data_IF_712128785362
#
_entry.id   IF_712128785362
#
_cell.length_a   1.000
_cell.length_b   1.000
_cell.length_c   1.000
_cell.angle_alpha   90.00
_cell.angle_beta   90.00
_cell.angle_gamma   90.00
#
_symmetry.space_group_name_H-M   'P 1'
#
loop_
_entity.id
_entity.type
_entity.pdbx_description
1 polymer ?
#
# COMPACT_ATOMS: atom_id res chain seq x y z
N UNK A 1 23.31 39.58 -33.05
CA UNK A 1 23.99 39.13 -32.07
C UNK A 1 23.51 39.42 -30.81
N UNK A 2 23.21 40.60 -30.22
CA UNK A 2 22.58 41.12 -29.07
C UNK A 2 20.99 40.77 -28.69
N UNK A 3 20.21 40.68 -29.84
CA UNK A 3 18.65 40.47 -30.07
C UNK A 3 18.78 38.63 -29.59
N UNK A 4 19.61 37.80 -30.46
CA UNK A 4 19.54 36.50 -30.54
C UNK A 4 19.50 36.12 -28.93
N UNK A 5 21.05 36.80 -28.01
CA UNK A 5 21.12 36.58 -27.17
C UNK A 5 19.78 36.82 -25.88
N UNK A 6 19.39 38.06 -26.17
CA UNK A 6 18.03 38.52 -25.49
C UNK A 6 16.98 37.48 -25.49
N UNK A 7 16.45 36.87 -26.61
CA UNK A 7 16.24 35.80 -27.07
C UNK A 7 16.03 34.51 -26.65
N UNK A 8 17.72 34.25 -26.31
CA UNK A 8 17.74 32.65 -26.02
C UNK A 8 17.80 32.84 -24.21
N UNK A 9 18.20 33.83 -23.72
CA UNK A 9 18.17 34.11 -22.41
C UNK A 9 16.46 34.30 -21.55
N UNK A 10 15.34 34.45 -22.74
CA UNK A 10 13.85 34.86 -22.17
C UNK A 10 13.44 33.35 -22.93
N UNK A 11 13.83 32.76 -23.97
CA UNK A 11 13.55 31.43 -23.84
C UNK A 11 13.52 30.16 -23.15
N UNK A 12 15.00 30.56 -22.42
CA UNK A 12 15.20 29.28 -21.15
C UNK A 12 15.00 30.11 -19.98
N UNK A 13 14.30 30.82 -19.64
CA UNK A 13 13.66 31.58 -18.66
C UNK A 13 12.25 31.13 -18.37
N UNK A 14 11.17 31.22 -19.52
CA UNK A 14 10.57 30.64 -19.39
C UNK A 14 10.23 29.05 -19.37
N UNK A 15 11.47 28.58 -20.06
CA UNK A 15 11.41 26.88 -20.49
C UNK A 15 11.82 26.14 -18.40
N UNK A 16 12.25 27.33 -17.63
CA UNK A 16 12.84 26.77 -17.05
C UNK A 16 11.42 26.93 -15.52
N UNK A 17 10.66 27.72 -15.93
CA UNK A 17 9.62 28.10 -14.78
C UNK A 17 8.23 27.21 -15.44
N UNK A 18 8.42 26.88 -16.68
CA UNK A 18 7.64 26.31 -17.05
C UNK A 18 7.64 24.17 -16.13
N UNK A 19 9.09 24.33 -16.09
CA UNK A 19 9.89 22.92 -15.86
C UNK A 19 9.18 23.06 -14.13
N UNK A 20 9.60 23.93 -13.05
CA UNK A 20 9.21 24.45 -11.96
C UNK A 20 7.59 24.11 -11.91
N UNK A 21 6.76 24.52 -12.33
CA UNK A 21 5.34 24.24 -12.33
C UNK A 21 4.99 22.85 -12.66
N UNK A 22 5.57 22.28 -13.34
CA UNK A 22 5.36 20.73 -13.82
C UNK A 22 6.41 19.83 -12.75
N UNK A 23 7.07 20.20 -11.90
CA UNK A 23 7.68 20.00 -11.14
C UNK A 23 6.75 19.69 -9.72
N UNK A 24 6.66 20.95 -9.65
CA UNK A 24 5.25 21.14 -8.65
C UNK A 24 4.28 20.50 -8.53
N UNK A 25 3.59 20.17 -9.88
CA UNK A 25 2.37 19.70 -9.87
C UNK A 25 2.25 18.24 -10.21
N UNK A 26 3.35 17.43 -10.29
CA UNK A 26 3.90 16.28 -10.19
C UNK A 26 4.03 15.97 -8.42
N UNK A 27 4.99 17.11 -8.07
CA UNK A 27 4.88 17.13 -5.98
C UNK A 27 3.77 16.94 -5.47
N UNK A 28 2.40 17.65 -5.88
CA UNK A 28 1.36 17.73 -5.48
C UNK A 28 0.78 16.39 -5.72
N UNK A 29 0.64 15.88 -6.80
CA UNK A 29 0.09 14.31 -7.61
C UNK A 29 1.08 13.12 -6.46
N UNK A 30 2.00 13.16 -5.76
CA UNK A 30 2.32 12.22 -5.06
C UNK A 30 2.47 12.61 -3.59
N UNK A 31 1.76 13.78 -3.00
CA UNK A 31 1.88 14.15 -1.63
C UNK A 31 0.34 13.54 -1.42
N UNK A 32 -0.69 14.15 -2.23
CA UNK A 32 -1.83 13.41 -2.31
C UNK A 32 -2.10 12.11 -1.99
N UNK A 33 -1.42 11.46 -3.05
CA UNK A 33 -1.49 9.79 -2.93
C UNK A 33 -0.82 9.57 -1.70
N UNK A 34 0.53 10.07 -1.25
CA UNK A 34 0.81 9.68 0.27
C UNK A 34 -0.29 9.62 1.36
N UNK A 35 -0.92 11.33 1.28
CA UNK A 35 -1.62 11.36 2.04
C UNK A 35 -2.59 10.47 2.51
N UNK A 36 -3.04 9.77 1.66
CA UNK A 36 -4.29 8.97 1.24
C UNK A 36 -3.93 7.76 2.08
N UNK A 37 -2.73 7.22 1.74
CA UNK A 37 -1.73 6.28 2.00
C UNK A 37 -1.79 6.23 3.79
N UNK A 38 -1.39 7.22 4.07
CA UNK A 38 -1.30 8.08 5.83
C UNK A 38 -2.32 7.86 6.09
N UNK A 39 -3.81 8.48 5.73
CA UNK A 39 -5.00 8.76 6.23
C UNK A 39 -5.23 7.45 6.31
N UNK A 40 -5.38 6.36 5.77
CA UNK A 40 -5.98 4.94 5.27
C UNK A 40 -5.43 4.20 6.95
N UNK A 41 -4.07 4.50 7.11
CA UNK A 41 -2.94 3.85 7.97
C UNK A 41 -3.86 4.42 9.43
N UNK A 42 -4.15 5.83 9.58
CA UNK A 42 -4.41 6.54 10.66
C UNK A 42 -6.05 6.15 10.95
N UNK A 43 -6.82 6.05 10.37
CA UNK A 43 -8.58 5.64 10.04
C UNK A 43 -8.43 3.69 10.47
N UNK A 44 -7.43 3.13 9.76
CA UNK A 44 -7.33 2.00 10.56
C UNK A 44 -6.77 1.59 11.26
N UNK A 45 -5.86 2.43 12.50
CA UNK A 45 -4.95 1.85 13.49
C UNK A 45 -4.11 0.96 12.93
N UNK A 46 -3.63 0.98 12.05
CA UNK A 46 -2.54 -0.18 11.11
C UNK A 46 -1.58 -0.48 10.14
N UNK A 47 -0.32 0.09 10.53
CA UNK A 47 0.48 0.15 9.80
C UNK A 47 0.35 -0.49 8.36
N UNK A 48 -0.37 -1.57 8.11
CA UNK A 48 -0.96 -2.00 6.86
C UNK A 48 -1.89 -2.26 7.15
N UNK A 49 -2.75 -1.18 6.22
CA UNK A 49 -4.19 -1.59 6.08
C UNK A 49 -4.76 -1.99 5.25
N UNK A 50 -3.98 -2.59 4.03
CA UNK A 50 -3.76 -3.51 2.78
C UNK A 50 -2.72 -4.51 2.45
N UNK A 51 -3.33 -5.52 2.58
CA UNK A 51 -2.31 -7.04 2.41
C UNK A 51 -2.92 -7.60 1.04
N UNK A 52 -1.98 -8.52 0.09
CA UNK A 52 -2.78 -9.16 -0.85
C UNK A 52 -2.55 -10.71 -0.24
N UNK A 53 -3.62 -11.97 -0.61
CA UNK A 53 -3.47 -13.00 0.11
C UNK A 53 -2.45 -13.55 -1.39
N UNK A 54 -1.64 -14.40 -0.74
CA UNK A 54 -0.47 -15.11 -1.80
C UNK A 54 -0.97 -16.17 -1.69
N UNK A 55 -1.36 -16.84 -0.75
CA UNK A 55 -1.54 -18.47 -0.93
C UNK A 55 -2.93 -18.58 -0.87
N UNK A 56 -3.36 -19.83 -1.85
CA UNK A 56 -5.00 -20.77 -1.54
C UNK A 56 -4.75 -21.58 -0.18
N UNK A 57 -4.16 -21.47 0.06
CA UNK A 57 -4.65 -21.77 1.93
C UNK A 57 -5.99 -22.13 2.07
N UNK A 58 -6.75 -20.75 2.13
CA UNK A 58 -8.09 -20.15 2.32
C UNK A 58 -9.12 -20.77 1.66
N UNK A 59 -9.24 -21.43 0.45
CA UNK A 59 -9.96 -21.65 -0.42
C UNK A 59 -11.06 -22.23 -0.13
N UNK A 60 -12.42 -22.34 0.01
CA UNK A 60 -13.10 -21.22 -0.87
C UNK A 60 -12.98 -19.72 -0.52
N UNK A 61 -13.04 -19.75 0.97
CA UNK A 61 -12.74 -18.13 0.89
C UNK A 61 -12.60 -17.34 0.42
N UNK A 62 -10.98 -17.27 0.48
CA UNK A 62 -10.25 -16.71 -0.26
C UNK A 62 -9.02 -17.26 -1.42
N UNK A 63 -9.04 -16.51 -2.49
CA UNK A 63 -8.20 -17.15 -3.48
C UNK A 63 -7.01 -16.62 -3.86
N UNK A 64 -6.07 -16.82 -3.85
CA UNK A 64 -4.61 -16.42 -4.91
C UNK A 64 -5.37 -14.54 -5.34
N UNK A 65 -4.46 -13.68 -5.08
CA UNK A 65 -4.72 -12.29 -5.22
C UNK A 65 -6.14 -11.69 -4.77
N UNK A 66 -6.75 -12.01 -3.60
CA UNK A 66 -7.48 -11.14 -2.99
C UNK A 66 -6.98 -9.83 -2.61
N UNK A 67 -7.43 -9.03 -2.24
CA UNK A 67 -7.22 -7.75 -1.64
C UNK A 67 -7.74 -8.00 -0.19
N UNK A 68 -7.21 -7.85 0.91
CA UNK A 68 -8.06 -7.67 1.85
C UNK A 68 -7.69 -5.88 2.27
N UNK A 69 -8.27 -5.63 2.92
CA UNK A 69 -8.61 -4.83 4.04
C UNK A 69 -8.36 -5.03 5.73
N UNK A 70 -7.37 -4.53 6.27
CA UNK A 70 -7.17 -4.76 7.75
C UNK A 70 -7.61 -3.84 8.97
N UNK A 71 -7.80 -3.93 9.59
CA UNK A 71 -8.00 -2.91 11.09
C UNK A 71 -7.56 -3.50 11.72
N UNK A 72 -7.17 -2.51 12.94
CA UNK A 72 -6.64 -2.77 14.34
C UNK A 72 -7.67 -3.06 15.42
N UNK A 73 -7.95 -3.86 15.82
CA UNK A 73 -8.86 -3.96 17.33
C UNK A 73 -8.33 -4.49 17.91
N UNK A 74 -8.21 -3.10 18.84
CA UNK A 74 -7.39 -4.37 20.05
C UNK A 74 -8.70 -4.21 21.36
N UNK A 75 -9.39 -3.48 21.34
CA UNK A 75 -10.36 -2.87 22.26
C UNK A 75 -11.55 -4.00 22.21
N UNK A 76 -11.84 -4.77 21.26
CA UNK A 76 -13.09 -5.62 21.07
C UNK A 76 -12.22 -6.97 20.89
N UNK A 77 -13.05 -8.18 21.23
CA UNK A 77 -12.85 -9.11 21.71
C UNK A 77 -12.45 -10.11 20.12
N UNK A 78 -12.30 -10.63 19.67
CA UNK A 78 -12.06 -11.42 18.46
C UNK A 78 -13.58 -12.86 18.33
N UNK A 79 -14.02 -12.43 17.11
CA UNK A 79 -15.00 -13.55 17.28
C UNK A 79 -15.06 -14.77 16.64
N UNK A 80 -15.71 -15.89 16.95
CA UNK A 80 -15.72 -16.77 15.56
C UNK A 80 -16.31 -16.63 14.39
N UNK A 81 -15.58 -17.03 13.20
CA UNK A 81 -15.93 -16.96 12.36
C UNK A 81 -15.25 -15.44 11.34
N UNK A 82 -14.61 -14.88 11.88
CA UNK A 82 -13.84 -13.35 11.35
C UNK A 82 -12.36 -14.61 11.04
N UNK A 83 -11.88 -13.21 10.26
CA UNK A 83 -10.53 -13.27 9.53
C UNK A 83 -9.95 -12.63 9.84
N UNK A 84 -8.63 -13.41 10.52
CA UNK A 84 -7.58 -12.50 11.09
C UNK A 84 -6.17 -12.66 10.85
N UNK A 85 -5.25 -11.62 10.78
CA UNK A 85 -4.20 -11.64 10.31
C UNK A 85 -2.92 -11.19 11.09
N UNK A 86 -2.64 -11.72 11.77
CA UNK A 86 -1.14 -12.50 12.70
C UNK A 86 0.37 -12.06 12.27
N UNK A 87 1.06 -11.40 12.65
CA UNK A 87 2.83 -11.76 11.82
C UNK A 87 3.38 -12.86 13.28
N UNK A 88 4.07 -14.13 13.05
CA UNK A 88 4.93 -14.54 13.51
C UNK A 88 6.16 -14.11 13.66
N UNK A 89 7.12 -13.98 14.91
CA UNK A 89 8.51 -13.85 14.57
C UNK A 89 9.00 -15.25 14.00
N UNK A 90 10.42 -14.39 13.27
CA UNK A 90 11.01 -15.26 12.16
C UNK A 90 9.98 -15.22 11.20
N UNK A 91 8.89 -14.77 10.65
CA UNK A 91 7.86 -14.67 9.35
C UNK A 91 8.02 -13.30 9.31
N UNK A 92 8.78 -13.12 7.86
CA UNK A 92 8.43 -11.57 7.24
C UNK A 92 6.72 -11.43 6.37
N UNK A 93 6.72 -12.77 6.33
CA UNK A 93 5.07 -12.37 5.76
C UNK A 93 3.77 -12.96 6.37
N UNK A 94 3.01 -11.86 6.74
CA UNK A 94 1.77 -12.10 7.50
C UNK A 94 0.75 -13.23 7.36
N UNK A 95 0.20 -13.76 8.25
CA UNK A 95 -0.41 -15.35 8.14
C UNK A 95 -2.04 -14.97 7.94
N UNK A 96 -3.26 -15.20 7.60
CA UNK A 96 -4.04 -14.94 7.39
C UNK A 96 -5.33 -16.68 7.74
N UNK A 97 -5.82 -16.35 8.98
CA UNK A 97 -6.42 -17.70 9.24
C UNK A 97 -8.25 -16.95 9.61
N UNK A 98 -9.16 -17.97 9.39
CA UNK A 98 -10.33 -17.76 10.03
C UNK A 98 -10.50 -19.14 11.39
N UNK A 99 -10.83 -17.52 12.05
CA UNK A 99 -11.41 -18.08 13.50
C UNK A 99 -12.49 -19.25 13.58
N UNK A 100 -11.70 -20.12 13.98
CA UNK A 100 -13.00 -21.55 14.37
C UNK A 100 -13.34 -22.03 15.79
N UNK A 101 -12.57 -21.20 16.93
CA UNK A 101 -13.19 -21.69 17.99
C UNK A 101 -12.50 -20.57 18.92
N UNK A 102 -12.64 -20.31 19.81
CA UNK A 102 -11.87 -19.12 20.90
C UNK A 102 -11.80 -20.03 22.27
N UNK A 103 -10.67 -19.67 22.72
CA UNK A 103 -10.26 -21.19 24.11
C UNK A 103 -9.80 -19.81 24.72
N UNK A 104 -10.63 -19.00 26.17
CA UNK A 104 -10.58 -18.53 26.76
C UNK A 104 -9.58 -19.36 28.21
N UNK A 105 -8.38 -19.31 27.70
CA UNK A 105 -7.31 -19.35 28.90
C UNK A 105 -7.08 -18.17 29.65
N UNK A 106 -7.27 -18.14 30.93
CA UNK A 106 -6.78 -16.94 31.64
C UNK A 106 -5.39 -17.45 31.82
N UNK A 107 -4.88 -16.83 30.59
CA UNK A 107 -3.33 -16.63 31.03
C UNK A 107 -3.16 -15.32 31.75
N UNK A 108 -2.37 -15.36 33.09
CA UNK A 108 -1.91 -13.94 33.28
C UNK A 108 -0.47 -13.33 32.92
N UNK A 109 -0.94 -12.69 32.00
CA UNK A 109 0.20 -11.44 31.72
C UNK A 109 0.34 -10.75 32.53
N UNK A 110 1.74 -10.46 32.93
CA UNK A 110 2.50 -9.70 34.10
C UNK A 110 2.46 -8.76 33.04
N UNK A 111 1.91 -7.65 33.72
CA UNK A 111 2.17 -5.96 33.41
C UNK A 111 3.42 -5.49 32.94
N UNK A 112 4.42 -6.22 32.05
CA UNK A 112 6.03 -5.93 32.01
C UNK A 112 6.20 -6.91 30.67
N UNK A 113 5.57 -7.70 30.78
CA UNK A 113 5.85 -8.71 29.21
C UNK A 113 5.18 -8.19 27.65
N UNK A 114 4.65 -6.91 27.94
CA UNK A 114 3.12 -6.93 27.35
C UNK A 114 3.32 -5.59 25.81
N UNK A 115 4.50 -5.09 25.45
CA UNK A 115 4.72 -4.19 24.50
C UNK A 115 4.67 -4.67 23.35
N UNK A 116 4.30 -6.31 22.82
CA UNK A 116 4.58 -5.96 21.44
C UNK A 116 3.15 -7.24 21.44
N UNK A 117 1.81 -6.87 21.66
CA UNK A 117 0.90 -7.69 21.19
C UNK A 117 0.75 -7.68 20.08
N UNK A 118 1.41 -9.01 19.60
CA UNK A 118 0.77 -9.52 18.09
C UNK A 118 0.18 -8.46 17.37
N UNK A 119 0.47 -7.61 16.46
CA UNK A 119 -0.43 -7.26 15.34
C UNK A 119 -1.64 -8.02 14.53
N UNK A 120 -2.83 -8.32 15.44
CA UNK A 120 -3.96 -8.89 14.95
C UNK A 120 -4.63 -7.75 14.60
N UNK A 121 -4.97 -7.57 13.07
CA UNK A 121 -6.02 -7.12 12.18
C UNK A 121 -7.11 -8.19 11.84
N UNK A 122 -8.00 -7.94 11.85
CA UNK A 122 -9.44 -8.21 11.85
C UNK A 122 -9.54 -7.65 10.04
N UNK A 123 -9.75 -8.66 9.21
CA UNK A 123 -10.44 -8.73 7.79
C UNK A 123 -11.80 -7.55 7.81
N UNK A 124 -12.00 -7.01 7.52
CA UNK A 124 -13.57 -6.56 7.62
C UNK A 124 -13.80 -6.55 6.02
N UNK A 125 -13.32 -6.12 4.93
CA UNK A 125 -13.44 -6.06 3.34
C UNK A 125 -12.55 -6.42 2.66
N UNK A 126 -13.05 -7.61 1.60
CA UNK A 126 -12.23 -8.10 0.76
C UNK A 126 -12.37 -7.50 -0.68
N UNK A 127 -11.41 -7.40 -2.00
CA UNK A 127 -11.96 -7.35 -2.90
C UNK A 127 -11.42 -8.46 -3.82
N UNK A 128 -12.10 -9.13 -4.62
CA UNK A 128 -11.36 -10.08 -5.51
C UNK A 128 -10.53 -9.70 -6.57
N UNK A 129 -9.80 -10.65 -7.12
CA UNK A 129 -8.90 -10.46 -8.40
C UNK A 129 -8.02 -9.24 -8.53
N UNK A 130 -8.25 -8.10 -7.65
CA UNK A 130 -7.56 -6.74 -7.64
C UNK A 130 -5.81 -7.14 -7.45
N UNK A 131 -5.81 -7.62 -6.27
CA UNK A 131 -4.25 -8.18 -5.96
C UNK A 131 -3.60 -9.09 -6.88
N UNK A 132 -4.32 -9.76 -7.83
CA UNK A 132 -3.30 -10.44 -9.08
C UNK A 132 -2.68 -8.81 -10.13
N UNK A 133 -3.03 -8.00 -9.66
CA UNK A 133 -2.12 -6.62 -10.85
C UNK A 133 -0.51 -6.38 -9.49
N UNK A 134 -0.88 -6.46 -8.21
CA UNK A 134 0.40 -6.33 -7.45
C UNK A 134 1.66 -7.56 -7.26
N UNK A 135 0.50 -9.04 -7.28
CA UNK A 135 1.64 -10.06 -7.13
C UNK A 135 2.23 -9.84 -9.15
N UNK A 136 0.91 -9.54 -10.11
CA UNK A 136 2.29 -9.70 -11.57
C UNK A 136 3.27 -8.54 -11.39
N UNK A 137 2.84 -7.23 -10.77
CA UNK A 137 4.23 -6.51 -11.03
C UNK A 137 5.07 -6.65 -10.05
N UNK A 138 4.90 -7.50 -8.94
CA UNK A 138 6.03 -8.06 -7.70
C UNK A 138 6.94 -9.53 -8.33
N UNK A 139 6.27 -10.36 -9.91
CA UNK A 139 6.52 -11.49 -9.95
C UNK A 139 7.42 -11.00 -11.40
N UNK A 140 6.72 -10.07 -12.32
CA UNK A 140 7.31 -9.40 -13.02
C UNK A 140 8.10 -8.34 -13.40
N UNK A 141 9.01 -7.85 -12.75
CA UNK A 141 9.99 -6.70 -12.74
C UNK A 141 10.20 -6.04 -14.05
N UNK A 142 10.76 -6.75 -15.00
CA UNK A 142 10.38 -6.46 -16.11
C UNK A 142 8.98 -5.29 -16.99
N UNK A 143 7.88 -5.99 -16.30
CA UNK A 143 6.75 -5.65 -16.75
C UNK A 143 6.48 -3.75 -15.90
N UNK A 144 6.67 -3.80 -14.68
CA UNK A 144 7.25 -2.50 -13.72
C UNK A 144 8.14 -1.46 -15.00
N UNK A 145 9.30 -2.23 -15.45
CA UNK A 145 10.24 -1.58 -16.26
C UNK A 145 9.21 -0.85 -17.49
N UNK A 146 8.80 -1.82 -17.99
CA UNK A 146 8.07 -0.89 -19.05
C UNK A 146 6.80 -0.09 -19.00
N UNK A 147 6.22 -0.24 -17.73
CA UNK A 147 5.24 0.73 -17.53
C UNK A 147 6.24 2.35 -17.04
N UNK A 148 6.73 2.02 -16.59
CA UNK A 148 7.53 3.47 -15.64
C UNK A 148 8.24 4.22 -16.97
N UNK A 149 8.42 3.67 -18.22
CA UNK A 149 9.64 3.98 -19.73
C UNK A 149 8.62 4.41 -20.49
N UNK A 150 7.06 3.82 -20.75
CA UNK A 150 5.98 4.19 -21.27
C UNK A 150 5.05 5.93 -20.62
N UNK A 151 5.21 5.93 -19.35
CA UNK A 151 4.51 6.76 -18.52
C UNK A 151 6.38 7.93 -18.78
N UNK A 152 7.00 7.68 -18.84
CA UNK A 152 8.46 8.99 -19.02
C UNK A 152 8.33 8.75 -20.48
N UNK A 153 7.84 8.32 -21.42
CA UNK A 153 7.53 8.50 -23.21
C UNK A 153 6.66 9.24 -23.11
N UNK A 154 5.38 9.26 -22.43
CA UNK A 154 3.99 9.99 -22.38
C UNK A 154 4.13 10.79 -21.89
N UNK A 155 5.04 11.26 -20.87
CA UNK A 155 5.25 13.01 -20.40
C UNK A 155 6.32 13.49 -21.16
N UNK A 156 7.33 13.25 -22.03
CA UNK A 156 8.08 13.24 -22.82
C UNK A 156 7.48 13.95 -23.72
N UNK A 157 6.31 13.27 -24.03
CA UNK A 157 5.81 13.69 -25.83
C UNK A 157 4.74 14.28 -25.60
N UNK A 158 4.27 14.33 -24.10
CA UNK A 158 2.96 15.07 -23.92
C UNK A 158 3.49 16.99 -23.39
N UNK A 159 4.28 17.10 -24.64
CA UNK A 159 5.22 18.59 -24.03
C UNK A 159 4.22 19.16 -24.89
N UNK A 160 2.87 19.53 -24.88
CA UNK A 160 2.01 20.84 -25.63
C UNK A 160 1.17 21.80 -24.41
#
# INVERSE_FOLDING_TARGET
DYYMGIMVGLISSLLFLQLYYQVLNFGMIVSSALMIWKGLMVITGSESPIVVVLSGSMEPAFHRGDLLFLTNRVEDPIRVGEIVVFRIEGREIPIVHRVLKIHEKYVKFSPFDDIEHWLFFVCFRFVPYIGIVTILMNDYPKFKYAVLFLLGLFVLVHRE
#
